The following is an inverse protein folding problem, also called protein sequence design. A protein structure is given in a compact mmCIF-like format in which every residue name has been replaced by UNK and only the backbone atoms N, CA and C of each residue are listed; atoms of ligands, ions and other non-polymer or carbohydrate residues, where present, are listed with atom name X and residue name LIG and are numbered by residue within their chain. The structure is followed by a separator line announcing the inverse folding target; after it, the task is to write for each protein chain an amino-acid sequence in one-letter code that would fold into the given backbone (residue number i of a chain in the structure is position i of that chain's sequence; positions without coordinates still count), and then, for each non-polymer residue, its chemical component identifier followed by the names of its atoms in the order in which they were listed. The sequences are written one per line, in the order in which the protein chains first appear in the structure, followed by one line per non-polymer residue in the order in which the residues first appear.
data_IF_437846731459
#
_entry.id   IF_437846731459
#
_cell.length_a   1.000
_cell.length_b   1.000
_cell.length_c   1.000
_cell.angle_alpha   90.00
_cell.angle_beta   90.00
_cell.angle_gamma   90.00
#
_symmetry.space_group_name_H-M   'P 1'
#
loop_
_entity.id
_entity.type
_entity.pdbx_description
1 polymer ?
#
# COMPACT_ATOMS: atom_id res chain seq x y z
N UNK A 1 -19.02 14.24 8.87
CA UNK A 1 -18.07 13.80 8.17
C UNK A 1 -17.35 13.18 9.43
N UNK A 2 -17.21 11.93 9.79
CA UNK A 2 -16.42 11.34 11.08
C UNK A 2 -15.22 11.64 11.14
N UNK A 3 -13.99 11.51 9.96
CA UNK A 3 -12.71 11.77 9.61
C UNK A 3 -12.39 12.72 9.64
N UNK A 4 -12.94 13.95 9.25
CA UNK A 4 -13.21 15.49 9.66
C UNK A 4 -13.00 16.09 11.17
N UNK A 5 -13.88 15.40 11.62
CA UNK A 5 -14.20 15.38 13.33
C UNK A 5 -13.48 14.62 14.10
N UNK A 6 -12.86 13.82 13.75
CA UNK A 6 -12.29 13.02 14.86
C UNK A 6 -10.65 12.70 14.35
N UNK A 7 -10.20 13.34 13.20
CA UNK A 7 -8.82 13.27 12.74
C UNK A 7 -8.05 14.82 12.48
N UNK A 8 -6.78 14.72 12.55
CA UNK A 8 -6.45 16.32 12.01
C UNK A 8 -6.01 16.14 10.14
N UNK A 9 -6.85 14.66 9.42
CA UNK A 9 -6.59 14.75 8.07
C UNK A 9 -7.00 15.81 7.21
N UNK A 10 -7.93 16.09 7.39
CA UNK A 10 -8.67 17.43 6.40
C UNK A 10 -8.04 18.72 7.01
N UNK A 11 -7.25 19.21 7.56
CA UNK A 11 -6.77 20.22 7.63
C UNK A 11 -4.98 20.40 6.85
N UNK A 12 -4.81 19.23 6.09
CA UNK A 12 -3.14 19.45 5.61
C UNK A 12 -3.45 18.74 4.39
N UNK A 13 -4.95 19.13 3.66
CA UNK A 13 -5.06 18.54 2.43
C UNK A 13 -3.99 18.33 1.36
N UNK A 14 -3.49 20.02 1.52
CA UNK A 14 -2.39 20.65 0.67
C UNK A 14 -1.12 19.73 0.60
N UNK A 15 -0.77 19.06 1.80
CA UNK A 15 0.19 18.65 2.66
C UNK A 15 0.66 17.07 2.46
N UNK A 16 -1.26 16.57 2.02
CA UNK A 16 -1.44 15.34 2.49
C UNK A 16 -1.22 14.27 1.29
N UNK A 17 -0.14 13.16 1.02
CA UNK A 17 0.16 12.38 0.09
C UNK A 17 -1.00 11.79 -0.57
N UNK A 18 -0.78 11.56 -2.03
CA UNK A 18 -1.76 10.70 -2.31
C UNK A 18 -2.15 9.31 -1.35
N UNK A 19 -1.73 8.93 -0.68
CA UNK A 19 -2.02 7.95 0.50
C UNK A 19 -3.19 8.15 1.00
N UNK A 20 -3.28 9.05 1.76
CA UNK A 20 -4.61 9.58 1.97
C UNK A 20 -5.96 9.84 1.51
N UNK A 21 -5.80 9.95 -0.01
CA UNK A 21 -6.77 9.74 -0.82
C UNK A 21 -6.92 8.39 -0.81
N UNK A 22 -5.61 7.65 -0.94
CA UNK A 22 -5.98 6.16 -0.71
C UNK A 22 -6.55 5.62 0.05
N UNK A 23 -6.56 5.67 1.19
CA UNK A 23 -7.07 5.45 2.35
C UNK A 23 -8.06 5.95 2.71
N UNK A 24 -9.16 7.17 1.99
CA UNK A 24 -10.50 7.10 1.59
C UNK A 24 -11.43 6.06 1.12
N UNK A 25 -10.19 5.74 -0.11
CA UNK A 25 -10.88 4.71 -1.08
C UNK A 25 -10.67 2.89 -0.01
N UNK A 26 -9.61 2.86 0.73
CA UNK A 26 -9.51 1.67 1.89
C UNK A 26 -11.10 1.53 2.53
N UNK A 27 -11.46 2.62 3.01
CA UNK A 27 -12.89 2.52 4.03
C UNK A 27 -13.96 1.98 2.68
N UNK A 28 -14.57 1.07 3.43
CA UNK A 28 -15.97 0.26 3.17
C UNK A 28 -15.72 -0.44 1.63
N UNK A 29 -15.15 -0.94 0.99
CA UNK A 29 -14.32 -1.86 -0.13
C UNK A 29 -14.30 -3.36 0.47
N UNK A 30 -14.66 -4.06 -0.74
CA UNK A 30 -13.93 -5.38 -0.84
C UNK A 30 -12.70 -5.38 -0.92
N UNK A 31 -12.22 -6.84 -0.65
CA UNK A 31 -10.84 -7.25 -0.16
C UNK A 31 -9.70 -6.57 -1.43
N UNK A 32 -10.74 -6.93 -2.98
CA UNK A 32 -9.83 -6.97 -3.97
C UNK A 32 -9.45 -5.03 -4.29
N UNK A 33 -10.23 -4.54 -3.72
CA UNK A 33 -10.06 -2.88 -3.87
C UNK A 33 -9.42 -2.39 -2.79
N UNK A 34 -9.58 -2.84 -1.75
CA UNK A 34 -8.71 -2.12 -0.30
C UNK A 34 -7.31 -2.67 -0.75
N UNK A 35 -7.22 -3.98 -1.50
CA UNK A 35 -5.35 -4.34 -1.59
C UNK A 35 -5.07 -2.92 -2.87
N UNK A 36 -5.85 -3.04 -3.57
CA UNK A 36 -5.01 -1.96 -4.77
C UNK A 36 -5.23 -0.67 -4.42
N UNK A 37 -5.64 0.03 -3.43
CA UNK A 37 -5.75 1.19 -3.25
C UNK A 37 -4.59 1.49 -1.81
N UNK A 38 -4.56 0.42 -1.31
CA UNK A 38 -3.34 0.07 -0.21
C UNK A 38 -2.30 0.18 -1.05
N UNK A 39 -1.81 -0.55 -2.26
CA UNK A 39 -0.79 -0.24 -2.88
C UNK A 39 -0.27 0.56 -3.58
N UNK A 40 -1.20 1.32 -4.00
CA UNK A 40 -1.00 2.86 -4.41
C UNK A 40 -1.02 4.02 -3.44
N UNK A 41 -1.58 4.04 -2.18
CA UNK A 41 -1.01 4.59 -0.70
C UNK A 41 0.43 4.09 -0.97
N UNK A 42 0.94 3.10 -0.65
CA UNK A 42 2.03 2.54 0.11
C UNK A 42 3.09 3.63 -1.71
N UNK A 43 2.96 3.01 -2.74
CA UNK A 43 3.79 3.32 -3.76
C UNK A 43 4.23 5.18 -3.81
N UNK A 44 2.72 5.76 -3.46
CA UNK A 44 2.92 7.22 -3.12
C UNK A 44 3.97 7.71 -2.25
N UNK A 45 4.11 7.04 -1.18
CA UNK A 45 4.64 6.87 0.18
C UNK A 45 6.77 6.61 -0.32
N UNK A 46 6.35 5.72 -0.30
CA UNK A 46 7.52 4.59 -0.47
C UNK A 46 8.21 4.29 -1.97
N UNK A 47 7.88 4.99 -2.66
CA UNK A 47 8.48 5.14 -4.46
C UNK A 47 7.84 6.17 -4.88
N UNK A 48 7.79 7.43 -4.70
CA UNK A 48 7.44 8.63 -5.86
C UNK A 48 8.15 8.35 -6.78
N UNK A 49 8.03 8.97 -8.14
CA UNK A 49 8.42 8.89 -9.45
C UNK A 49 9.03 8.27 -9.97
N UNK A 50 9.34 6.90 -9.71
CA UNK A 50 10.06 5.83 -10.17
C UNK A 50 10.07 4.89 -10.55
N UNK A 51 10.38 4.29 -11.52
CA UNK A 51 10.72 3.36 -12.16
C UNK A 51 11.21 2.05 -11.68
N UNK A 52 11.31 0.96 -11.46
CA UNK A 52 11.86 0.06 -10.34
C UNK A 52 11.09 -0.13 -9.24
N UNK A 53 9.59 0.24 -9.15
CA UNK A 53 8.47 0.13 -7.68
C UNK A 53 8.51 -0.95 -6.99
N UNK A 54 8.74 -2.39 -7.33
CA UNK A 54 8.71 -3.48 -6.83
C UNK A 54 9.94 -3.58 -5.79
N UNK A 55 11.26 -3.93 -6.35
CA UNK A 55 12.34 -3.69 -5.71
C UNK A 55 12.46 -2.08 -4.81
N UNK A 56 12.44 -1.29 -5.36
CA UNK A 56 12.33 -0.16 -4.05
C UNK A 56 11.51 0.19 -3.10
N UNK A 57 10.13 0.14 -3.30
CA UNK A 57 9.48 -0.07 -2.03
C UNK A 57 9.40 -1.50 -1.75
N UNK A 58 9.79 -3.03 -1.75
CA UNK A 58 10.31 -3.83 -0.66
C UNK A 58 11.37 -3.30 0.15
N UNK A 59 12.66 -2.63 -0.73
CA UNK A 59 13.46 -2.39 0.40
C UNK A 59 13.33 -1.49 1.30
N UNK A 60 12.50 -0.17 0.86
CA UNK A 60 12.32 0.66 1.80
C UNK A 60 10.99 0.49 3.05
N UNK A 61 10.06 -0.64 2.56
CA UNK A 61 9.25 -0.55 3.34
C UNK A 61 9.57 -1.70 4.27
N UNK A 62 10.33 -2.79 4.11
CA UNK A 62 11.55 -3.40 4.92
C UNK A 62 12.47 -2.72 5.94
N UNK A 63 12.86 -1.29 5.69
CA UNK A 63 14.04 -0.60 6.16
C UNK A 63 12.82 -0.03 7.54
N UNK A 64 11.19 0.31 6.94
CA UNK A 64 10.52 0.50 8.44
C UNK A 64 9.65 -0.13 9.31
N UNK A 65 9.87 -1.65 8.97
CA UNK A 65 8.81 -2.62 8.89
C UNK A 65 9.96 -3.57 8.53
N UNK A 66 10.69 -3.92 9.72
CA UNK A 66 11.46 -5.20 9.36
C UNK A 66 10.97 -6.58 9.56
N UNK A 67 9.59 -6.83 10.59
CA UNK A 67 8.99 -7.86 10.57
C UNK A 67 8.31 -8.31 9.72
N UNK A 68 8.28 -7.57 8.17
CA UNK A 68 7.35 -7.41 7.07
C UNK A 68 8.67 -8.54 6.00
N UNK A 69 8.15 -9.47 5.20
CA UNK A 69 8.79 -10.29 5.03
C UNK A 69 9.25 -9.87 3.65
N UNK A 70 10.07 -9.61 2.77
CA UNK A 70 9.82 -8.89 1.59
C UNK A 70 9.37 -10.40 0.48
N UNK A 71 9.00 -11.04 0.75
CA UNK A 71 7.99 -12.77 -0.24
C UNK A 71 6.94 -11.97 -0.24
N UNK A 72 6.39 -11.77 1.37
CA UNK A 72 5.02 -10.78 1.60
C UNK A 72 4.90 -9.73 0.45
N UNK A 73 5.81 -8.69 0.38
CA UNK A 73 6.01 -7.91 0.04
C UNK A 73 5.55 -7.88 -1.62
N UNK A 74 6.39 -8.72 -1.82
CA UNK A 74 6.73 -8.99 -3.64
C UNK A 74 4.94 -10.12 -3.90
N UNK A 75 4.39 -11.24 -3.04
CA UNK A 75 3.01 -11.36 -3.04
C UNK A 75 1.95 -9.77 -3.13
N UNK A 76 2.22 -9.09 -2.33
CA UNK A 76 1.03 -7.82 -2.54
C UNK A 76 1.30 -7.21 -4.14
N UNK A 77 2.61 -7.27 -4.76
CA UNK A 77 3.01 -7.06 -6.27
C UNK A 77 2.19 -7.71 -7.22
N UNK A 78 2.74 -8.91 -7.01
CA UNK A 78 1.76 -10.07 -7.90
C UNK A 78 0.51 -9.89 -8.00
N UNK A 79 -0.08 -9.96 -7.15
CA UNK A 79 -2.34 -9.44 -7.33
C UNK A 79 -1.78 -8.49 -7.64
N UNK A 80 -1.55 -7.40 -7.36
CA UNK A 80 -1.89 -5.85 -8.05
C UNK A 80 -1.34 -6.32 -9.34
N UNK A 81 -0.11 -7.08 -9.88
CA UNK A 81 0.07 -7.07 -11.32
C UNK A 81 -0.98 -7.82 -11.65
N UNK A 82 -1.10 -9.15 -11.68
CA UNK A 82 -2.58 -10.02 -12.18
C UNK A 82 -3.28 -9.19 -12.05
N UNK A 83 -3.91 -7.93 -11.29
CA UNK A 83 -5.42 -7.61 -11.19
C UNK A 83 -5.72 -7.05 -12.50
N UNK A 84 -3.87 -5.34 -12.75
CA UNK A 84 -4.17 -4.81 -13.58
C UNK A 84 -4.25 -5.31 -15.07
N UNK A 85 -3.68 -6.66 -15.01
CA UNK A 85 -3.33 -7.35 -16.47
C UNK A 85 -4.73 -8.08 -16.62
N UNK A 86 -5.30 -8.32 -15.75
CA UNK A 86 -7.17 -9.07 -15.95
C UNK A 86 -6.80 -10.08 -15.75
N UNK A 87 -6.12 -10.67 -15.34
CA UNK A 87 -5.41 -11.83 -14.97
C UNK A 87 -6.41 -12.47 -13.70
N UNK A 88 -6.93 -12.38 -12.96
CA UNK A 88 -7.83 -12.54 -12.26
C UNK A 88 -9.39 -12.34 -12.20
N UNK A 89 -10.20 -13.31 -11.97
CA UNK A 89 -11.34 -13.32 -12.07
C UNK A 89 -11.79 -12.63 -11.19
N UNK A 90 -11.95 -11.58 -10.19
CA UNK A 90 -12.36 -10.47 -9.43
C UNK A 90 -13.69 -9.70 -10.45
N UNK A 91 -14.72 -10.35 -9.65
CA UNK A 91 -16.35 -9.95 -9.98
C UNK A 91 -17.21 -9.25 -8.77
N UNK A 92 -17.47 -8.04 -8.66
CA UNK A 92 -18.64 -7.33 -7.95
C UNK A 92 -19.71 -7.94 -7.86
N UNK A 93 -20.16 -9.28 -8.16
CA UNK A 93 -21.54 -10.34 -8.16
C UNK A 93 -21.20 -11.49 -7.23
N UNK A 94 -22.10 -12.08 -7.02
CA UNK A 94 -21.47 -13.05 -5.99
C UNK A 94 -21.10 -13.96 -6.55
N UNK A 95 -20.44 -14.20 -5.49
CA UNK A 95 -18.76 -15.09 -5.71
C UNK A 95 -19.31 -16.92 -6.00
N UNK A 96 -18.61 -17.28 -7.34
CA UNK A 96 -18.71 -18.65 -7.86
C UNK A 96 -17.66 -19.43 -7.08
N UNK A 97 -17.75 -20.56 -6.66
CA UNK A 97 -16.48 -21.29 -6.20
C UNK A 97 -15.03 -21.10 -6.83
N UNK A 98 -15.24 -20.99 -8.32
CA UNK A 98 -13.90 -20.33 -8.83
C UNK A 98 -13.40 -19.02 -7.87
N UNK A 99 -13.97 -18.17 -8.25
CA UNK A 99 -13.81 -16.92 -7.17
C UNK A 99 -13.26 -16.38 -5.65
N UNK A 100 -14.31 -17.61 -5.09
CA UNK A 100 -13.98 -17.90 -3.56
C UNK A 100 -12.37 -18.57 -3.26
N UNK A 101 -11.55 -19.23 -3.57
CA UNK A 101 -10.62 -19.62 -3.68
C UNK A 101 -9.44 -18.65 -3.86
N UNK A 102 -9.50 -17.28 -4.79
CA UNK A 102 -9.18 -16.43 -5.44
C UNK A 102 -9.17 -14.98 -3.84
N UNK A 103 -10.81 -14.93 -3.76
CA UNK A 103 -10.81 -14.69 -2.54
C UNK A 103 -10.60 -14.71 -1.46
N UNK A 104 -10.04 -15.93 -1.02
CA UNK A 104 -9.41 -16.62 0.26
C UNK A 104 -7.80 -16.26 0.30
N UNK A 105 -7.22 -16.16 -0.80
CA UNK A 105 -5.86 -15.75 -1.04
C UNK A 105 -5.74 -14.27 -1.34
N UNK A 106 -6.45 -13.80 -1.44
CA UNK A 106 -6.49 -12.11 -1.42
C UNK A 106 -6.35 -11.93 -0.33
N UNK A 107 -7.74 -12.42 0.76
CA UNK A 107 -8.12 -11.62 2.12
C UNK A 107 -6.73 -11.31 2.63
N UNK A 108 -6.46 -12.04 3.02
CA UNK A 108 -4.63 -11.94 3.94
C UNK A 108 -4.08 -11.08 3.44
N UNK A 109 -3.89 -11.51 2.29
CA UNK A 109 -2.75 -10.03 1.47
C UNK A 109 -3.41 -9.21 1.18
N UNK A 110 -4.72 -8.71 1.06
CA UNK A 110 -5.41 -7.51 1.04
C UNK A 110 -5.46 -6.88 2.68
N UNK A 111 -5.56 -7.34 4.06
CA UNK A 111 -5.38 -7.27 4.98
C UNK A 111 -4.16 -6.52 5.32
N UNK A 112 -3.35 -7.11 4.78
CA UNK A 112 -2.14 -6.69 5.25
C UNK A 112 -1.24 -5.60 4.52
N UNK A 113 -1.57 -5.50 3.39
CA UNK A 113 -1.64 -4.23 2.60
C UNK A 113 -2.39 -2.82 3.02
N UNK A 114 -3.32 -3.34 3.78
CA UNK A 114 -4.16 -2.18 4.22
C UNK A 114 -4.06 -2.00 5.35
N UNK A 115 -3.17 -2.91 6.58
CA UNK A 115 -2.35 -2.57 7.83
C UNK A 115 -1.70 -2.14 7.41
N UNK A 116 -0.61 -2.15 6.67
CA UNK A 116 0.41 -1.53 6.22
C UNK A 116 0.29 -0.04 5.65
N UNK A 117 -0.86 0.18 5.12
CA UNK A 117 -1.08 1.50 4.46
C UNK A 117 -1.63 2.32 6.34
N UNK A 118 -2.20 1.74 6.71
CA UNK A 118 -2.69 2.19 8.18
C UNK A 118 -1.67 3.24 8.65
N UNK A 119 -0.12 1.99 9.08
CA UNK A 119 0.51 2.54 10.01
C UNK A 119 1.48 2.85 9.35
N UNK A 120 1.63 2.99 8.15
CA UNK A 120 2.36 4.01 7.65
C UNK A 120 1.69 5.51 7.52
N UNK A 121 0.22 6.02 7.45
CA UNK A 121 -0.30 6.94 7.73
C UNK A 121 0.06 6.95 9.23
N UNK A 122 -0.47 6.41 10.00
CA UNK A 122 -0.61 7.06 11.45
C UNK A 122 1.08 7.22 12.16
N UNK A 123 1.89 6.54 11.19
CA UNK A 123 3.22 6.88 12.02
C UNK A 123 3.59 8.87 11.42
N UNK A 124 3.06 9.01 9.83
CA UNK A 124 3.20 10.02 9.09
C UNK A 124 2.72 11.21 10.20
N UNK A 125 0.89 11.15 11.01
CA UNK A 125 0.92 11.36 11.71
C UNK A 125 1.74 11.74 12.99
N UNK A 126 1.98 10.51 13.69
CA UNK A 126 2.45 10.95 15.08
C UNK A 126 4.38 11.69 14.49
N UNK A 127 4.64 11.92 13.65
CA UNK A 127 6.06 12.58 13.35
C UNK A 127 5.73 14.26 12.80
N UNK A 128 4.02 14.32 12.50
CA UNK A 128 3.92 15.63 11.39
C UNK A 128 4.39 15.60 10.77
N UNK A 129 4.56 14.66 9.93
CA UNK A 129 5.41 14.60 8.58
C UNK A 129 4.23 13.97 7.50
N UNK A 130 4.63 14.79 6.48
CA UNK A 130 4.43 14.62 4.60
C UNK A 130 4.94 13.42 4.04
N UNK A 131 5.95 13.32 4.25
CA UNK A 131 6.76 12.44 3.75
C UNK A 131 8.13 11.69 4.45
N UNK A 132 8.28 10.02 3.81
CA UNK A 132 9.77 9.78 4.09
C UNK A 132 10.81 9.92 3.45
N UNK A 133 11.84 10.50 4.15
CA UNK A 133 12.65 10.42 2.96
C UNK A 133 14.16 9.54 3.06
N UNK A 134 13.92 8.55 1.87
CA UNK A 134 14.82 7.69 2.12
C UNK A 134 16.27 8.21 1.33
N UNK A 135 17.54 8.30 1.80
CA UNK A 135 19.05 8.40 1.19
C UNK A 135 19.25 7.10 0.73
N UNK A 136 19.69 6.87 -0.23
CA UNK A 136 21.11 6.05 -0.98
C UNK A 136 22.35 6.33 -0.69
N UNK A 137 23.14 5.73 -0.02
CA UNK A 137 24.60 5.93 -0.15
C UNK A 137 25.19 4.88 -1.12
N UNK A 138 25.71 5.78 -2.43
CA UNK A 138 26.50 4.81 -3.64
C UNK A 138 27.90 4.58 -2.68
N UNK A 139 28.34 3.86 -2.40
CA UNK A 139 29.82 3.63 -1.91
C UNK A 139 30.63 2.92 -3.33
N UNK A 140 31.34 3.96 -3.39
CA UNK A 140 32.56 2.97 -4.65
C UNK A 140 33.95 2.73 -3.98
N UNK A 141 33.45 1.08 -4.23
CA UNK A 141 35.02 0.47 -3.62
C UNK A 141 36.14 0.79 -4.85
N UNK A 142 36.81 1.89 -4.88
CA UNK A 142 38.17 2.02 -6.13
C UNK A 142 38.98 0.95 -5.35
N UNK A 143 38.82 -0.59 -6.05
CA UNK A 143 40.57 -1.26 -6.10
C UNK A 143 41.04 -0.74 -6.93
#
# INVERSE_FOLDING_TARGET
MWIKNHTSLCGNRDKSPSAFSALTYVFNRQYHEGLIYSIIGLESIYSPGKSGISYTLQKRINKIFPMISKDEIKKMYSLRSKFVHGELAISNCDLTVETLDDYKRFSGTSFMAMSLLFETVRMLIANDADSINFTETISYDFS
#
